data_IF_418972822656
#
_entry.id   IF_418972822656
#
_cell.length_a   1.000
_cell.length_b   1.000
_cell.length_c   1.000
_cell.angle_alpha   90.00
_cell.angle_beta   90.00
_cell.angle_gamma   90.00
#
_symmetry.space_group_name_H-M   'P 1'
#
loop_
_entity.id
_entity.type
_entity.pdbx_description
1 polymer ?
#
# COMPACT_ATOMS: atom_id res chain seq x y z
N UNK A 1 -8.80 2.17 64.87
CA UNK A 1 -9.36 3.45 63.67
C UNK A 1 -8.95 3.37 62.58
N UNK A 2 -9.84 2.87 61.59
CA UNK A 2 -9.29 2.47 59.79
C UNK A 2 -8.79 3.63 59.43
N UNK A 3 -8.21 4.01 59.06
CA UNK A 3 -7.84 4.96 58.17
C UNK A 3 -8.39 4.49 56.52
N UNK A 4 -8.76 4.93 55.88
CA UNK A 4 -10.10 5.24 54.74
C UNK A 4 -8.52 5.17 53.38
N UNK A 5 -8.24 4.35 52.80
CA UNK A 5 -7.32 4.17 51.47
C UNK A 5 -8.44 4.17 50.58
N UNK A 6 -9.09 5.05 49.93
CA UNK A 6 -9.96 5.55 48.85
C UNK A 6 -8.94 5.31 47.42
N UNK A 7 -8.95 4.58 46.77
CA UNK A 7 -8.39 4.67 45.19
C UNK A 7 -8.33 5.82 44.41
N UNK A 8 -7.83 6.98 44.28
CA UNK A 8 -7.94 8.22 43.61
C UNK A 8 -7.44 7.46 42.23
N UNK A 9 -8.61 7.60 41.92
CA UNK A 9 -8.70 6.89 40.49
C UNK A 9 -8.31 7.86 39.55
N UNK A 10 -6.97 8.17 38.63
CA UNK A 10 -6.28 9.05 37.63
C UNK A 10 -7.09 9.08 36.62
N UNK A 11 -8.06 10.20 36.26
CA UNK A 11 -8.20 10.89 35.48
C UNK A 11 -7.89 10.74 34.08
N UNK A 12 -8.27 9.89 33.10
CA UNK A 12 -8.72 9.64 31.45
C UNK A 12 -9.95 9.40 31.06
N UNK A 13 -11.16 9.20 32.06
CA UNK A 13 -12.53 8.53 32.22
C UNK A 13 -13.12 9.68 31.67
N UNK A 14 -12.86 9.77 30.16
CA UNK A 14 -14.80 11.11 29.63
C UNK A 14 -15.70 10.17 30.29
N UNK A 15 -16.17 10.96 30.91
CA UNK A 15 -18.39 10.41 30.65
C UNK A 15 -18.49 10.39 29.32
N UNK A 16 -18.67 9.79 28.80
CA UNK A 16 -19.21 9.19 27.44
C UNK A 16 -21.08 10.06 27.45
N UNK A 17 -21.80 11.06 26.42
CA UNK A 17 -22.68 10.79 26.51
C UNK A 17 -23.52 9.29 25.77
N UNK A 18 -24.90 9.35 26.00
CA UNK A 18 -25.55 8.34 25.36
C UNK A 18 -26.10 8.27 24.08
N UNK A 19 -25.53 7.33 23.52
CA UNK A 19 -24.83 7.65 22.09
C UNK A 19 -23.83 8.01 21.23
N UNK A 20 -22.73 7.91 21.98
CA UNK A 20 -21.46 7.90 22.15
C UNK A 20 -20.80 6.43 21.85
N UNK A 21 -21.34 5.91 22.02
CA UNK A 21 -20.28 4.17 22.40
C UNK A 21 -20.80 3.53 21.19
N UNK A 22 -20.00 3.19 20.42
CA UNK A 22 -19.62 2.13 19.25
C UNK A 22 -20.47 0.44 20.34
N UNK A 23 -21.91 0.43 20.11
CA UNK A 23 -22.23 -1.04 20.27
C UNK A 23 -21.26 -1.97 19.46
N UNK A 24 -20.81 -3.25 20.08
CA UNK A 24 -20.30 -4.11 19.62
C UNK A 24 -21.25 -4.99 18.60
N UNK A 25 -20.80 -5.17 17.65
CA UNK A 25 -21.49 -5.78 16.22
C UNK A 25 -22.29 -6.75 16.45
N UNK A 26 -22.04 -7.82 17.28
CA UNK A 26 -23.21 -8.56 17.45
C UNK A 26 -24.14 -8.35 18.47
N UNK A 27 -24.14 -7.47 19.52
CA UNK A 27 -24.77 -7.14 20.41
C UNK A 27 -26.15 -7.13 19.94
N UNK A 28 -27.75 -7.70 20.42
CA UNK A 28 -28.69 -7.38 19.66
C UNK A 28 -29.01 -6.12 20.53
N UNK A 29 -30.31 -5.97 19.25
CA UNK A 29 -30.79 -4.50 19.54
C UNK A 29 -31.58 -4.20 21.01
N UNK A 30 -32.08 -5.00 21.82
CA UNK A 30 -33.01 -5.16 22.99
C UNK A 30 -31.64 -4.96 24.05
N UNK A 31 -30.70 -5.74 24.47
CA UNK A 31 -29.22 -5.71 24.82
C UNK A 31 -28.80 -4.17 24.74
N UNK A 32 -28.76 -3.89 23.52
CA UNK A 32 -28.60 -2.39 23.39
C UNK A 32 -29.20 -0.88 23.77
N UNK A 33 -30.55 -1.17 23.10
CA UNK A 33 -31.41 -0.52 24.17
C UNK A 33 -31.35 -0.32 25.53
N UNK A 34 -31.04 -1.25 26.36
CA UNK A 34 -30.93 -1.70 27.95
C UNK A 34 -29.71 -0.65 28.77
N UNK A 35 -29.20 -1.09 27.74
CA UNK A 35 -27.77 -0.53 28.07
C UNK A 35 -27.46 0.78 27.80
N UNK A 36 -28.04 1.64 26.85
CA UNK A 36 -28.62 2.63 26.39
C UNK A 36 -29.61 4.08 27.23
N UNK A 37 -30.11 3.04 28.02
CA UNK A 37 -30.57 3.75 29.06
C UNK A 37 -30.16 4.16 30.04
N UNK A 38 -29.03 3.75 31.10
CA UNK A 38 -28.13 3.65 31.78
C UNK A 38 -27.58 5.27 31.65
N UNK A 39 -27.38 5.95 33.48
CA UNK A 39 -27.00 7.22 33.42
C UNK A 39 -25.52 6.98 33.88
N UNK A 40 -24.62 6.32 33.74
CA UNK A 40 -23.38 6.21 33.31
C UNK A 40 -22.58 5.13 32.80
N UNK A 41 -21.73 5.88 31.60
CA UNK A 41 -21.38 4.66 30.69
C UNK A 41 -19.50 4.87 31.51
N UNK A 42 -18.90 4.34 32.59
CA UNK A 42 -17.49 4.79 31.90
C UNK A 42 -17.22 2.96 31.54
N UNK A 43 -16.67 3.18 30.34
CA UNK A 43 -16.27 1.86 29.67
C UNK A 43 -15.34 1.59 30.86
N UNK A 44 -15.18 0.11 30.73
CA UNK A 44 -13.76 -0.61 31.18
C UNK A 44 -12.46 -0.89 30.47
N UNK A 45 -11.99 -1.04 30.92
CA UNK A 45 -10.94 -1.10 30.00
C UNK A 45 -10.93 -2.58 28.94
N UNK A 46 -11.61 -3.73 29.34
CA UNK A 46 -12.56 -4.99 28.97
C UNK A 46 -12.83 -4.09 27.85
N UNK A 47 -13.73 -3.31 27.68
CA UNK A 47 -14.37 -2.93 26.16
C UNK A 47 -15.73 -3.18 26.74
N UNK A 48 -16.40 -4.54 27.20
CA UNK A 48 -17.36 -5.04 27.34
C UNK A 48 -17.76 -4.57 28.64
N UNK A 49 -17.55 -4.23 29.94
CA UNK A 49 -17.92 -4.06 31.26
C UNK A 49 -18.42 -2.42 31.11
N UNK A 50 -19.07 -1.97 32.30
CA UNK A 50 -19.93 -0.70 32.10
C UNK A 50 -19.96 -0.72 33.81
N UNK A 51 -20.13 0.90 34.25
CA UNK A 51 -19.92 0.77 35.87
C UNK A 51 -21.26 1.89 35.91
N UNK A 52 -22.33 1.45 36.81
CA UNK A 52 -23.82 2.32 37.49
C UNK A 52 -23.28 2.12 39.09
N UNK A 53 -23.98 3.07 39.32
CA UNK A 53 -24.49 3.19 41.11
C UNK A 53 -24.43 2.28 41.35
N UNK A 54 -24.75 1.09 41.45
CA UNK A 54 -25.01 0.17 41.79
C UNK A 54 -24.22 -1.11 41.97
N UNK A 55 -22.67 -0.69 40.88
CA UNK A 55 -21.77 -1.44 40.63
C UNK A 55 -21.58 -1.82 39.10
N UNK A 56 -20.68 -2.65 39.26
CA UNK A 56 -20.19 -3.27 37.64
C UNK A 56 -20.84 -4.46 36.98
N UNK A 57 -21.16 -3.92 35.68
CA UNK A 57 -22.04 -4.07 34.75
C UNK A 57 -21.16 -5.49 33.31
N UNK A 58 -21.32 -6.59 33.06
CA UNK A 58 -20.83 -6.77 31.94
C UNK A 58 -21.99 -7.33 31.00
N UNK A 59 -21.55 -7.20 29.13
CA UNK A 59 -22.84 -7.36 28.50
C UNK A 59 -21.12 -7.75 27.47
N UNK A 60 -21.71 -9.22 26.98
CA UNK A 60 -20.91 -9.96 26.21
C UNK A 60 -21.25 -11.27 25.83
N UNK A 61 -21.05 -11.25 24.71
CA UNK A 61 -21.05 -13.44 24.38
C UNK A 61 -20.13 -14.13 24.83
N UNK A 62 -19.00 -14.03 25.69
CA UNK A 62 -18.24 -14.50 26.22
C UNK A 62 -18.05 -15.03 28.11
N UNK A 63 -19.51 -16.08 28.31
CA UNK A 63 -19.29 -16.11 29.88
C UNK A 63 -18.68 -17.73 29.83
N UNK A 64 -18.88 -17.98 31.23
CA UNK A 64 -18.46 -19.24 32.01
C UNK A 64 -17.59 -20.11 30.87
N UNK A 65 -16.12 -19.64 30.49
CA UNK A 65 -14.97 -19.90 30.22
C UNK A 65 -14.58 -21.03 30.64
N UNK A 66 -13.69 -21.52 30.00
CA UNK A 66 -13.22 -22.72 30.46
C UNK A 66 -12.20 -23.20 31.24
N UNK A 67 -11.20 -21.69 31.02
CA UNK A 67 -10.80 -21.64 32.26
C UNK A 67 -11.44 -20.90 33.79
N UNK A 68 -12.67 -21.02 33.30
CA UNK A 68 -13.06 -20.61 34.50
C UNK A 68 -13.81 -18.96 34.87
N UNK A 69 -12.75 -17.73 33.71
CA UNK A 69 -13.36 -16.98 33.74
C UNK A 69 -15.35 -16.72 33.43
N UNK A 70 -15.20 -15.34 33.99
CA UNK A 70 -16.75 -14.56 34.28
C UNK A 70 -17.78 -15.67 34.12
N UNK A 71 -17.60 -16.65 35.86
CA UNK A 71 -18.98 -17.53 36.14
C UNK A 71 -19.96 -16.43 36.64
N UNK A 72 -21.13 -17.16 35.74
CA UNK A 72 -22.61 -16.84 36.50
C UNK A 72 -23.43 -17.42 37.19
N UNK A 73 -24.15 -16.44 37.76
CA UNK A 73 -25.30 -17.67 38.48
C UNK A 73 -26.07 -18.49 37.92
N UNK A 74 -26.44 -18.14 36.98
CA UNK A 74 -27.55 -19.11 35.81
C UNK A 74 -26.12 -19.33 34.36
N UNK A 75 -25.96 -20.68 34.64
CA UNK A 75 -24.97 -21.28 33.95
C UNK A 75 -25.71 -20.69 32.06
N UNK A 76 -24.95 -20.00 30.83
CA UNK A 76 -24.90 -19.30 30.01
C UNK A 76 -24.23 -21.16 29.13
N UNK A 77 -25.13 -21.12 28.14
CA UNK A 77 -24.45 -22.34 27.70
C UNK A 77 -23.57 -21.50 26.18
N UNK A 78 -22.45 -22.52 25.69
CA UNK A 78 -21.33 -21.56 25.32
C UNK A 78 -22.39 -21.73 23.44
N UNK A 79 -22.38 -20.23 23.15
CA UNK A 79 -23.21 -20.07 22.02
C UNK A 79 -24.90 -19.46 22.42
N UNK A 80 -25.07 -19.75 23.54
CA UNK A 80 -26.35 -18.96 23.70
C UNK A 80 -26.85 -17.69 23.90
N UNK A 81 -25.76 -17.27 23.50
CA UNK A 81 -26.43 -15.69 22.79
C UNK A 81 -25.13 -14.78 23.72
N UNK A 82 -26.11 -13.24 23.83
CA UNK A 82 -25.45 -12.34 24.26
C UNK A 82 -26.08 -11.98 25.77
N UNK A 83 -25.33 -11.97 26.86
CA UNK A 83 -26.25 -11.70 27.75
C UNK A 83 -25.28 -10.58 29.02
N UNK A 84 -26.09 -10.01 29.85
CA UNK A 84 -25.96 -8.76 30.61
C UNK A 84 -25.69 -9.65 31.93
N UNK A 85 -25.17 -9.20 32.73
CA UNK A 85 -24.40 -9.58 34.24
C UNK A 85 -24.44 -8.68 34.78
N UNK A 86 -24.31 -8.62 36.19
CA UNK A 86 -23.78 -7.87 37.92
C UNK A 86 -22.73 -8.53 37.89
N UNK A 87 -21.86 -7.82 38.69
CA UNK A 87 -20.76 -8.31 39.25
C UNK A 87 -21.34 -8.16 40.67
N UNK A 88 -21.81 -9.67 41.56
CA UNK A 88 -21.91 -9.49 42.79
C UNK A 88 -20.76 -10.21 43.76
N UNK A 89 -20.27 -9.83 44.25
CA UNK A 89 -19.02 -10.69 45.03
C UNK A 89 -18.15 -11.05 43.46
N UNK A 90 -17.89 -12.18 43.57
CA UNK A 90 -17.03 -12.86 42.92
C UNK A 90 -17.97 -13.57 41.58
N UNK A 91 -19.15 -13.29 41.31
CA UNK A 91 -20.28 -14.13 40.52
C UNK A 91 -20.95 -12.91 39.88
N UNK A 92 -21.20 -13.42 38.62
CA UNK A 92 -21.71 -12.52 37.85
C UNK A 92 -23.60 -12.64 37.92
N UNK A 93 -24.06 -12.17 38.57
CA UNK A 93 -25.55 -12.56 38.36
C UNK A 93 -26.52 -12.09 37.19
N UNK A 94 -26.97 -12.87 36.40
CA UNK A 94 -27.66 -12.40 35.13
C UNK A 94 -28.46 -11.92 35.08
N UNK A 95 -28.76 -10.48 34.62
CA UNK A 95 -29.73 -9.61 34.36
C UNK A 95 -30.84 -9.78 33.36
N UNK A 96 -29.83 -10.08 31.92
CA UNK A 96 -30.78 -10.29 30.63
C UNK A 96 -30.17 -11.08 30.03
N UNK A 97 -30.72 -11.81 29.21
CA UNK A 97 -30.22 -12.49 28.24
C UNK A 97 -30.38 -12.52 26.76
N UNK A 98 -30.10 -12.32 25.40
CA UNK A 98 -30.77 -12.54 24.38
C UNK A 98 -29.87 -13.91 23.25
N UNK A 99 -30.40 -14.12 22.56
CA UNK A 99 -29.76 -14.90 21.22
C UNK A 99 -29.00 -13.20 20.54
N UNK A 100 -27.83 -13.65 20.08
CA UNK A 100 -26.65 -13.26 19.13
C UNK A 100 -27.46 -12.28 17.88
N UNK A 101 -26.63 -11.44 17.43
CA UNK A 101 -27.44 -10.99 16.42
C UNK A 101 -26.95 -12.08 14.62
N UNK A 102 -27.94 -12.02 13.84
CA UNK A 102 -27.31 -13.18 12.98
C UNK A 102 -26.14 -12.68 12.36
N UNK A 103 -25.30 -13.21 11.95
CA UNK A 103 -23.91 -12.90 11.38
C UNK A 103 -23.97 -12.10 10.58
N UNK A 104 -24.70 -12.09 9.34
CA UNK A 104 -24.79 -11.03 8.51
C UNK A 104 -25.40 -9.91 8.90
N UNK A 105 -26.24 -9.49 10.25
CA UNK A 105 -26.42 -8.19 10.36
C UNK A 105 -25.23 -7.50 10.97
N UNK A 106 -24.56 -8.72 12.16
CA UNK A 106 -23.16 -8.42 12.49
C UNK A 106 -22.48 -7.61 11.84
N UNK A 107 -21.84 -8.46 10.66
CA UNK A 107 -21.18 -7.87 9.84
C UNK A 107 -21.65 -6.89 8.72
N UNK A 108 -22.80 -6.43 8.62
CA UNK A 108 -23.42 -5.07 7.96
C UNK A 108 -22.81 -4.24 8.70
N UNK A 109 -23.00 -4.46 10.42
CA UNK A 109 -22.96 -3.26 11.42
C UNK A 109 -21.21 -2.87 11.62
N UNK A 110 -20.86 -4.34 11.01
CA UNK A 110 -18.74 -3.94 10.98
C UNK A 110 -18.81 -2.90 9.98
N UNK A 111 -19.24 -3.39 8.64
CA UNK A 111 -18.76 -2.77 7.52
C UNK A 111 -19.02 -1.62 7.15
N UNK A 112 -20.36 -1.01 8.68
CA UNK A 112 -21.35 0.49 8.44
C UNK A 112 -20.05 0.88 8.95
N UNK A 113 -19.79 0.16 10.28
CA UNK A 113 -18.41 1.50 11.23
C UNK A 113 -16.97 1.61 10.52
N UNK A 114 -16.46 0.74 9.47
CA UNK A 114 -15.39 1.08 8.54
C UNK A 114 -15.99 1.25 7.47
N UNK A 115 -16.65 1.47 6.86
CA UNK A 115 -16.68 2.81 6.40
C UNK A 115 -16.93 4.20 6.22
N UNK A 116 -17.69 4.33 7.49
CA UNK A 116 -17.55 5.67 8.09
C UNK A 116 -16.50 5.88 9.08
N UNK A 117 -15.45 5.06 9.46
CA UNK A 117 -13.86 5.18 9.86
C UNK A 117 -13.12 5.41 8.02
N UNK A 118 -13.13 4.88 7.23
CA UNK A 118 -13.04 5.68 5.59
C UNK A 118 -13.32 6.35 5.05
N UNK A 119 -14.26 7.13 5.24
CA UNK A 119 -14.48 8.40 5.05
C UNK A 119 -14.35 9.52 5.90
N UNK A 120 -14.67 9.44 7.21
CA UNK A 120 -14.43 10.57 8.02
C UNK A 120 -13.07 11.02 8.42
N UNK A 121 -12.37 9.98 7.68
CA UNK A 121 -10.67 10.74 7.57
C UNK A 121 -9.49 10.10 7.04
N UNK A 122 -8.93 11.36 6.59
CA UNK A 122 -7.64 10.35 6.12
C UNK A 122 -6.59 9.60 6.98
N UNK A 123 -6.22 8.43 6.53
CA UNK A 123 -5.57 7.16 7.17
C UNK A 123 -3.88 8.13 6.59
N UNK A 124 -3.38 8.02 7.99
CA UNK A 124 -1.82 8.52 7.76
C UNK A 124 -0.72 7.08 7.56
N UNK A 125 0.36 6.74 6.84
CA UNK A 125 1.39 6.13 7.03
C UNK A 125 1.47 5.32 8.10
N UNK A 126 1.60 6.51 9.14
CA UNK A 126 1.94 6.21 10.78
C UNK A 126 0.70 5.37 11.37
N UNK A 127 -0.53 5.89 11.00
CA UNK A 127 -1.38 5.37 11.10
C UNK A 127 -1.70 3.50 11.38
N UNK A 128 -1.60 3.35 9.68
CA UNK A 128 -1.33 2.24 9.11
C UNK A 128 -0.42 1.52 9.77
N UNK A 129 0.43 1.74 9.57
CA UNK A 129 1.87 1.45 10.26
C UNK A 129 1.75 0.56 11.97
N UNK A 130 0.91 1.42 12.59
CA UNK A 130 0.24 1.65 13.89
C UNK A 130 -0.60 -0.03 14.09
N UNK A 131 -1.85 0.22 13.17
CA UNK A 131 -2.93 -0.58 13.03
C UNK A 131 -2.19 -2.19 13.12
N UNK A 132 -1.20 -1.95 11.91
CA UNK A 132 -0.63 -3.12 11.60
C UNK A 132 0.16 -3.99 12.65
N UNK A 133 1.12 -3.48 13.27
CA UNK A 133 1.91 -3.39 14.49
C UNK A 133 0.87 -4.59 15.15
N UNK A 134 0.26 -3.64 15.81
CA UNK A 134 -1.21 -3.96 16.77
C UNK A 134 -2.03 -5.54 16.47
N UNK A 135 -2.88 -5.64 15.36
CA UNK A 135 -2.58 -6.33 14.59
C UNK A 135 -1.96 -7.82 14.43
N UNK A 136 -0.96 -7.79 14.41
CA UNK A 136 0.34 -8.53 14.32
C UNK A 136 0.90 -9.10 15.96
N UNK A 137 0.77 -8.41 16.55
CA UNK A 137 1.24 -8.60 18.18
C UNK A 137 0.84 -8.29 19.60
N UNK A 138 -0.62 -7.53 19.30
CA UNK A 138 -1.61 -7.67 20.48
C UNK A 138 -2.14 -8.88 21.07
N UNK A 139 -1.92 -9.09 22.46
CA UNK A 139 -1.77 -7.93 23.69
C UNK A 139 -0.35 -7.85 23.86
N UNK A 140 -0.09 -6.32 24.06
CA UNK A 140 1.62 -6.34 24.20
C UNK A 140 1.59 -5.31 24.69
N UNK A 141 2.63 -5.03 25.84
CA UNK A 141 2.53 -3.68 26.51
C UNK A 141 3.10 -2.21 26.11
N UNK A 142 3.05 -1.39 26.35
CA UNK A 142 2.31 -0.03 26.06
C UNK A 142 3.56 0.65 25.90
N UNK A 143 4.63 0.82 27.14
CA UNK A 143 6.03 1.18 26.61
C UNK A 143 6.86 0.32 25.36
N UNK A 144 7.03 -0.71 25.62
CA UNK A 144 7.86 -1.71 23.84
C UNK A 144 7.12 -1.18 23.22
N UNK A 145 5.81 -0.91 22.98
CA UNK A 145 5.10 -0.95 21.82
C UNK A 145 5.68 0.94 21.21
N UNK A 146 5.25 1.73 22.43
CA UNK A 146 5.98 3.01 21.87
C UNK A 146 7.71 2.79 21.67
N UNK A 147 8.00 2.96 22.19
CA UNK A 147 9.18 2.29 22.47
C UNK A 147 10.15 2.00 20.46
N UNK A 148 9.22 1.28 20.08
CA UNK A 148 9.99 0.35 18.70
C UNK A 148 9.86 1.72 17.70
N UNK A 149 8.65 2.54 17.78
CA UNK A 149 8.81 3.81 16.70
C UNK A 149 8.28 4.91 17.40
N UNK A 150 9.41 6.33 16.59
CA UNK A 150 9.05 7.45 17.36
C UNK A 150 7.89 8.04 16.53
N UNK A 151 6.78 8.77 17.56
CA UNK A 151 5.67 9.13 16.74
C UNK A 151 3.96 8.23 17.07
N UNK A 152 4.75 6.89 17.75
CA UNK A 152 3.48 6.42 17.84
C UNK A 152 2.38 6.86 19.08
N UNK A 153 2.70 7.38 19.77
CA UNK A 153 2.08 8.12 20.73
C UNK A 153 0.72 9.12 20.10
N UNK A 154 1.07 9.35 18.44
CA UNK A 154 -0.03 10.54 18.35
C UNK A 154 -1.32 9.40 17.61
N UNK A 155 -0.62 8.25 17.00
CA UNK A 155 -1.58 7.49 16.18
C UNK A 155 -2.17 6.54 17.18
N UNK A 156 -1.40 5.98 18.23
CA UNK A 156 -2.56 5.66 19.35
C UNK A 156 -3.13 6.39 20.10
N UNK A 157 -3.37 7.57 20.57
CA UNK A 157 -4.51 8.29 20.78
C UNK A 157 -5.35 8.88 20.13
N UNK A 158 -5.34 8.11 18.70
CA UNK A 158 -6.06 8.54 17.41
C UNK A 158 -6.92 6.93 17.61
N UNK A 159 -6.56 6.15 17.47
CA UNK A 159 -6.64 4.69 17.87
C UNK A 159 -7.53 4.53 18.84
N UNK A 160 -7.71 4.67 19.77
CA UNK A 160 -8.29 4.74 21.31
C UNK A 160 -9.03 5.61 21.16
N UNK A 161 -9.01 6.94 20.69
CA UNK A 161 -10.09 7.61 20.35
C UNK A 161 -11.18 7.03 19.50
N UNK A 162 -11.01 6.23 18.69
CA UNK A 162 -11.64 5.78 17.64
C UNK A 162 -12.23 4.31 18.25
N UNK A 163 -11.49 3.77 19.58
CA UNK A 163 -12.11 2.56 20.05
C UNK A 163 -11.66 1.32 19.36
N UNK A 164 -10.65 1.66 18.46
CA UNK A 164 -10.11 0.32 17.51
C UNK A 164 -9.19 -0.26 18.25
N UNK A 165 -8.63 0.59 19.35
CA UNK A 165 -7.83 -0.07 20.20
C UNK A 165 -8.40 -0.42 21.86
N UNK A 166 -7.94 -0.83 22.02
CA UNK A 166 -7.68 -1.34 24.27
C UNK A 166 -6.63 -0.80 24.86
N UNK A 167 -7.03 -0.40 26.01
CA UNK A 167 -5.72 0.07 27.32
C UNK A 167 -6.14 -0.28 28.65
N UNK A 168 -5.53 -0.90 28.95
CA UNK A 168 -5.62 -1.68 30.57
C UNK A 168 -4.09 -0.87 31.52
N UNK A 169 -4.18 -0.27 32.49
CA UNK A 169 -3.17 0.20 33.50
C UNK A 169 -3.16 -0.56 34.58
N UNK A 170 -3.82 -1.56 34.98
CA UNK A 170 -4.26 -2.12 36.05
C UNK A 170 -5.43 -3.44 36.43
N UNK A 171 -5.12 -4.63 37.39
CA UNK A 171 -5.85 -5.75 37.01
C UNK A 171 -7.56 -4.78 37.48
N UNK A 172 -8.67 -5.56 36.47
CA UNK A 172 -9.95 -5.34 36.61
C UNK A 172 -10.50 -6.62 36.13
N UNK A 173 -11.94 -6.73 37.24
CA UNK A 173 -12.52 -8.23 36.70
C UNK A 173 -13.26 -8.14 35.09
N UNK A 174 -13.28 -7.74 34.51
CA UNK A 174 -13.76 -7.58 33.11
C UNK A 174 -12.59 -7.51 31.84
N UNK A 175 -11.36 -7.49 32.46
CA UNK A 175 -10.18 -8.01 31.39
C UNK A 175 -10.07 -9.75 30.94
N UNK A 176 -9.90 -9.69 29.69
CA UNK A 176 -9.67 -11.17 29.31
C UNK A 176 -8.92 -11.62 29.64
N UNK A 177 -8.52 -13.36 30.16
CA UNK A 177 -7.24 -13.68 30.76
C UNK A 177 -5.98 -13.13 30.24
N UNK A 178 -6.15 -13.34 28.85
CA UNK A 178 -4.56 -13.22 28.28
C UNK A 178 -4.43 -11.98 28.21
N UNK A 179 -4.87 -10.59 28.88
CA UNK A 179 -4.52 -9.27 29.28
C UNK A 179 -4.45 -8.91 30.20
N UNK A 180 -5.00 -10.11 31.33
CA UNK A 180 -4.63 -9.68 32.49
C UNK A 180 -3.37 -10.68 33.09
N UNK A 181 -3.03 -11.56 32.48
CA UNK A 181 -2.07 -12.13 32.98
C UNK A 181 -0.23 -11.43 32.34
N UNK A 182 -0.84 -10.58 31.63
CA UNK A 182 0.04 -9.37 31.31
C UNK A 182 0.22 -7.82 31.99
N UNK A 183 -1.21 -7.51 32.07
CA UNK A 183 -1.30 -6.48 33.28
C UNK A 183 -0.43 -6.42 34.64
N UNK A 184 0.17 -7.25 35.14
CA UNK A 184 0.64 -7.13 36.28
C UNK A 184 2.50 -6.32 36.47
N UNK A 185 2.64 -6.02 34.87
CA UNK A 185 3.97 -5.75 34.95
C UNK A 185 3.73 -4.51 33.96
N UNK A 186 2.88 -3.88 33.42
CA UNK A 186 3.13 -2.67 33.09
C UNK A 186 1.36 -2.46 32.29
N UNK A 187 1.01 -1.36 31.98
CA UNK A 187 -0.21 -0.82 31.16
C UNK A 187 -0.19 -1.62 29.79
N UNK A 188 -0.78 -2.58 29.00
CA UNK A 188 -1.34 -3.50 28.05
C UNK A 188 -2.25 -2.93 26.87
N UNK A 189 -2.03 -2.76 25.69
CA UNK A 189 -2.50 -3.19 24.40
C UNK A 189 -3.15 -4.06 23.73
N UNK A 190 -4.53 -3.94 23.66
CA UNK A 190 -4.63 -5.02 22.46
C UNK A 190 -6.08 -4.61 21.52
N UNK A 191 -6.26 -5.55 20.70
CA UNK A 191 -7.35 -5.53 19.52
C UNK A 191 -8.90 -6.11 20.13
N UNK A 192 -9.96 -6.00 20.91
CA UNK A 192 -10.77 -6.83 20.36
C UNK A 192 -11.16 -7.25 19.18
N UNK A 193 -12.57 -8.42 18.95
CA UNK A 193 -13.02 -9.07 18.00
C UNK A 193 -13.01 -7.88 16.93
N UNK A 194 -13.62 -7.07 17.34
CA UNK A 194 -14.84 -5.97 16.74
C UNK A 194 -13.57 -5.30 16.01
N UNK A 195 -12.48 -4.39 16.82
CA UNK A 195 -11.47 -3.77 16.73
C UNK A 195 -10.54 -4.35 15.66
N UNK A 196 -10.08 -5.49 15.83
CA UNK A 196 -9.32 -6.54 14.87
C UNK A 196 -9.94 -6.54 13.29
N UNK A 197 -11.49 -7.08 13.23
CA UNK A 197 -11.90 -6.75 11.99
C UNK A 197 -12.15 -5.44 11.49
N UNK A 198 -12.57 -4.45 12.11
CA UNK A 198 -12.28 -3.13 11.45
C UNK A 198 -10.94 -2.85 11.52
N UNK A 199 -10.00 -3.10 11.78
CA UNK A 199 -8.28 -2.65 11.47
C UNK A 199 -8.30 -3.66 10.59
N UNK A 200 -8.06 -4.99 10.06
CA UNK A 200 -8.21 -5.52 9.11
C UNK A 200 -8.67 -5.15 7.86
N UNK A 201 -10.01 -4.71 7.70
CA UNK A 201 -10.42 -4.02 6.41
C UNK A 201 -9.71 -2.69 6.34
N UNK A 202 -10.09 -1.94 7.01
CA UNK A 202 -9.04 -0.47 6.79
C UNK A 202 -7.64 -0.57 6.04
N UNK A 203 -7.08 -1.69 6.75
CA UNK A 203 -5.56 -1.75 6.25
C UNK A 203 -5.54 -2.17 4.98
N UNK A 204 -6.72 -3.52 4.77
CA UNK A 204 -7.07 -3.72 3.24
C UNK A 204 -7.50 -2.90 2.34
N UNK A 205 -8.23 -2.18 2.59
CA UNK A 205 -8.31 -1.15 1.56
C UNK A 205 -7.70 -0.17 1.33
N UNK A 206 -6.44 0.19 2.36
CA UNK A 206 -5.55 0.63 1.91
C UNK A 206 -4.55 0.26 0.71
N UNK A 207 -4.17 -0.57 1.02
CA UNK A 207 -3.45 -1.15 0.35
C UNK A 207 -4.26 -1.54 -0.81
N UNK A 208 -5.07 -2.02 -1.65
CA UNK A 208 -5.74 -1.80 -2.66
C UNK A 208 -6.09 -0.44 -3.55
N UNK A 209 -6.24 0.34 -2.02
CA UNK A 209 -5.99 2.19 -3.21
C UNK A 209 -4.45 2.14 -3.12
N UNK A 210 -3.26 1.23 -2.62
CA UNK A 210 -2.06 2.00 -3.08
C UNK A 210 -1.56 1.07 -4.48
N UNK A 211 -2.08 -0.13 -4.52
CA UNK A 211 -2.29 -0.85 -5.56
C UNK A 211 -2.67 -0.24 -7.16
N UNK A 212 -3.47 0.37 -6.68
CA UNK A 212 -4.70 0.77 -7.99
C UNK A 212 -3.86 1.96 -8.40
N UNK A 213 -3.34 3.13 -7.55
CA UNK A 213 -2.62 4.23 -7.61
C UNK A 213 -1.39 3.55 -8.56
N UNK A 214 -0.35 2.67 -7.92
CA UNK A 214 0.92 1.87 -8.39
C UNK A 214 0.70 1.66 -9.96
N UNK A 215 -0.65 1.09 -10.42
CA UNK A 215 -0.66 0.67 -11.49
C UNK A 215 -1.16 2.17 -12.29
N UNK A 216 -2.08 3.24 -11.71
CA UNK A 216 -1.92 4.08 -12.56
C UNK A 216 -0.53 4.94 -13.10
N UNK A 217 -0.25 5.10 -11.90
CA UNK A 217 1.94 5.33 -12.56
C UNK A 217 2.24 4.78 -13.42
N UNK A 218 2.55 3.53 -13.77
CA UNK A 218 2.90 2.86 -14.66
C UNK A 218 2.13 2.82 -15.80
N UNK A 219 0.99 3.45 -15.99
CA UNK A 219 0.28 2.95 -17.18
C UNK A 219 1.07 4.78 -17.97
N UNK A 220 0.80 5.50 -17.01
CA UNK A 220 1.52 6.84 -17.74
C UNK A 220 2.68 6.72 -17.91
N UNK A 221 3.45 6.25 -17.70
CA UNK A 221 5.12 5.68 -18.27
C UNK A 221 5.42 5.17 -19.29
N UNK A 222 4.94 4.24 -19.24
CA UNK A 222 4.20 3.23 -20.77
C UNK A 222 3.83 4.59 -21.71
N UNK A 223 2.62 5.09 -21.52
CA UNK A 223 2.31 6.07 -22.46
C UNK A 223 2.96 7.12 -22.75
N UNK A 224 3.46 7.66 -22.39
CA UNK A 224 5.06 8.70 -22.34
C UNK A 224 5.50 8.47 -23.18
N UNK A 225 6.24 7.23 -22.90
CA UNK A 225 7.46 6.40 -23.59
C UNK A 225 6.89 6.68 -25.62
N UNK A 226 5.59 6.00 -25.10
CA UNK A 226 5.05 5.81 -26.50
C UNK A 226 4.97 7.35 -27.29
N UNK A 227 4.83 8.17 -26.78
CA UNK A 227 4.47 9.16 -27.12
C UNK A 227 5.66 10.41 -27.74
N UNK A 228 6.86 9.86 -26.88
CA UNK A 228 7.75 10.48 -26.40
C UNK A 228 8.75 9.73 -28.57
N UNK A 229 8.54 7.89 -28.39
CA UNK A 229 9.11 7.48 -29.39
C UNK A 229 7.92 8.33 -31.03
N UNK A 230 6.89 8.51 -30.82
CA UNK A 230 5.90 9.31 -31.58
C UNK A 230 6.91 10.57 -32.11
N UNK A 231 6.96 11.21 -31.15
CA UNK A 231 7.35 12.49 -31.38
C UNK A 231 8.38 12.31 -32.12
N UNK A 232 9.77 11.69 -31.60
CA UNK A 232 11.26 11.56 -32.09
C UNK A 232 11.03 10.85 -33.92
N UNK A 233 10.68 10.33 -33.99
CA UNK A 233 9.73 9.57 -34.95
C UNK A 233 9.40 10.93 -36.30
N UNK A 234 8.60 11.68 -35.80
CA UNK A 234 8.32 13.18 -36.48
C UNK A 234 9.79 13.76 -36.94
N UNK A 235 10.19 13.94 -35.29
CA UNK A 235 11.52 14.78 -35.54
C UNK A 235 12.83 14.09 -36.75
N UNK A 236 12.63 12.99 -36.95
CA UNK A 236 13.83 12.01 -38.05
C UNK A 236 13.02 12.64 -39.37
N UNK A 237 11.55 12.28 -39.52
CA UNK A 237 11.36 12.43 -40.99
C UNK A 237 10.98 13.93 -41.23
N UNK A 238 11.47 15.06 -40.10
CA UNK A 238 11.42 16.39 -40.72
C UNK A 238 12.74 16.14 -41.00
N UNK A 239 14.30 15.51 -40.34
CA UNK A 239 15.46 15.98 -41.01
C UNK A 239 15.63 15.09 -41.83
N UNK A 240 14.79 14.59 -42.57
CA UNK A 240 14.70 12.88 -43.70
C UNK A 240 13.59 13.22 -44.15
N UNK A 241 13.09 14.03 -44.69
CA UNK A 241 12.08 13.84 -45.67
C UNK A 241 11.47 12.50 -46.46
N UNK A 242 12.32 12.39 -47.29
CA UNK A 242 12.16 10.88 -48.03
C UNK A 242 12.53 9.92 -47.49
N UNK A 243 12.87 9.68 -46.16
CA UNK A 243 13.39 8.23 -45.84
C UNK A 243 11.73 7.60 -44.98
N UNK A 244 11.98 6.17 -45.12
CA UNK A 244 10.84 5.12 -45.16
C UNK A 244 10.25 5.45 -43.28
N UNK A 245 9.29 5.46 -43.32
CA UNK A 245 8.37 5.28 -41.78
C UNK A 245 8.70 4.72 -40.52
N UNK A 246 8.90 3.11 -41.13
CA UNK A 246 9.62 1.76 -40.70
C UNK A 246 10.96 2.39 -40.72
N UNK A 247 11.74 3.11 -40.96
CA UNK A 247 13.61 3.06 -40.86
C UNK A 247 13.16 4.65 -39.73
N UNK A 248 12.36 5.53 -40.12
CA UNK A 248 12.52 6.74 -38.97
C UNK A 248 12.05 5.74 -37.82
N UNK A 249 11.27 4.98 -37.88
CA UNK A 249 10.54 4.97 -36.09
C UNK A 249 12.19 3.85 -35.68
N UNK A 250 12.49 3.16 -36.54
CA UNK A 250 13.69 2.37 -35.81
C UNK A 250 14.73 3.26 -35.41
N UNK A 251 15.10 4.36 -36.13
CA UNK A 251 15.74 5.46 -35.49
C UNK A 251 15.50 6.22 -34.49
N UNK A 252 14.23 6.60 -34.32
CA UNK A 252 13.47 7.16 -32.90
C UNK A 252 13.40 6.21 -31.81
N UNK A 253 13.39 4.78 -31.93
CA UNK A 253 13.89 3.83 -30.71
C UNK A 253 15.24 3.46 -30.36
N UNK A 254 15.99 4.14 -31.58
CA UNK A 254 17.69 4.05 -30.53
C UNK A 254 18.04 5.46 -30.02
N UNK A 255 17.11 6.84 -30.75
CA UNK A 255 17.00 7.80 -29.55
C UNK A 255 16.75 8.36 -28.81
N UNK A 256 15.23 7.01 -27.82
CA UNK A 256 14.53 7.83 -27.05
C UNK A 256 15.25 7.24 -25.47
N UNK A 257 16.13 6.28 -25.03
CA UNK A 257 16.65 6.52 -24.30
C UNK A 257 17.83 7.75 -23.98
N UNK A 258 18.19 8.05 -24.77
CA UNK A 258 19.36 9.57 -24.78
C UNK A 258 18.20 10.82 -25.05
N UNK A 259 17.15 10.83 -25.44
CA UNK A 259 16.08 11.74 -24.91
C UNK A 259 15.42 11.80 -23.72
N UNK A 260 15.23 10.55 -23.10
CA UNK A 260 14.79 10.19 -21.56
C UNK A 260 15.68 10.88 -20.48
N UNK A 261 16.70 10.61 -21.16
CA UNK A 261 18.00 10.97 -20.17
C UNK A 261 18.56 12.93 -20.24
N UNK A 262 18.28 13.44 -21.58
CA UNK A 262 18.71 14.64 -21.60
C UNK A 262 17.55 15.59 -21.25
N UNK A 263 15.82 15.12 -21.22
CA UNK A 263 14.66 15.16 -20.58
C UNK A 263 14.01 16.60 -22.11
N UNK A 264 15.03 16.66 -23.20
CA UNK A 264 14.58 17.20 -24.24
C UNK A 264 15.02 16.29 -25.90
N UNK A 265 14.23 16.67 -26.65
CA UNK A 265 14.38 16.29 -27.89
C UNK A 265 15.81 16.45 -28.46
N UNK A 266 16.57 15.33 -29.38
CA UNK A 266 17.56 15.47 -29.55
C UNK A 266 18.39 16.71 -30.80
N UNK A 267 19.07 17.23 -31.12
CA UNK A 267 19.62 18.00 -32.04
C UNK A 267 19.33 17.26 -33.29
N UNK A 268 19.07 18.32 -34.76
CA UNK A 268 19.30 17.69 -36.04
C UNK A 268 20.46 16.67 -35.97
N UNK A 269 21.59 17.54 -35.76
CA UNK A 269 22.70 16.71 -35.58
C UNK A 269 22.80 15.07 -35.29
N UNK A 270 22.49 15.23 -34.12
CA UNK A 270 22.22 13.73 -33.46
C UNK A 270 21.69 12.70 -33.96
N UNK A 271 20.73 13.38 -34.64
CA UNK A 271 19.52 12.54 -35.49
C UNK A 271 20.08 12.18 -36.93
N UNK A 272 21.04 12.88 -37.53
CA UNK A 272 22.16 12.74 -38.23
C UNK A 272 23.25 11.59 -38.48
N UNK A 273 23.42 12.13 -37.21
CA UNK A 273 24.85 11.15 -36.46
C UNK A 273 24.44 9.55 -36.23
N UNK A 274 22.84 9.47 -35.99
CA UNK A 274 22.58 7.97 -35.04
C UNK A 274 21.89 7.48 -36.35
N UNK A 275 20.78 8.05 -37.64
CA UNK A 275 20.95 7.57 -38.84
C UNK A 275 22.22 7.42 -39.68
N UNK A 276 22.90 7.97 -39.78
CA UNK A 276 24.63 7.69 -40.18
C UNK A 276 25.03 6.12 -39.87
N UNK A 277 25.09 6.29 -38.47
CA UNK A 277 25.77 4.88 -37.82
C UNK A 277 24.42 3.60 -37.95
N UNK A 278 23.24 3.76 -37.82
CA UNK A 278 22.26 2.88 -38.10
C UNK A 278 22.73 1.84 -39.08
N UNK A 279 22.87 2.84 -40.07
CA UNK A 279 23.14 2.85 -41.67
C UNK A 279 24.35 2.29 -42.18
N UNK A 280 25.39 2.87 -41.31
CA UNK A 280 27.01 2.30 -41.61
C UNK A 280 26.57 0.72 -41.17
N UNK A 281 26.40 0.34 -39.81
CA UNK A 281 26.05 -0.60 -39.53
C UNK A 281 25.27 -1.81 -39.99
N UNK A 282 24.54 -1.36 -40.78
CA UNK A 282 23.83 -2.41 -41.51
C UNK A 282 24.30 -2.33 -43.42
N UNK A 283 25.12 -1.12 -43.88
CA UNK A 283 25.72 -1.55 -45.03
C UNK A 283 26.90 -2.38 -44.78
N UNK A 284 28.13 -2.11 -43.36
CA UNK A 284 29.08 -3.40 -43.44
C UNK A 284 28.71 -4.71 -43.50
N UNK A 285 27.66 -5.39 -43.10
CA UNK A 285 26.93 -6.38 -43.34
C UNK A 285 26.71 -6.76 -44.39
N UNK A 286 26.25 -6.00 -45.94
CA UNK A 286 25.15 -6.46 -46.81
C UNK A 286 26.47 -5.88 -47.84
N UNK A 287 27.22 -5.17 -48.00
CA UNK A 287 28.49 -4.28 -48.82
C UNK A 287 29.34 -5.58 -49.20
N UNK A 288 29.63 -7.01 -48.60
CA UNK A 288 30.00 -7.94 -49.53
C UNK A 288 29.79 -8.63 -50.28
N UNK A 289 27.98 -8.97 -50.29
CA UNK A 289 26.98 -9.33 -51.17
C UNK A 289 27.33 -8.56 -52.78
N UNK A 290 27.82 -7.21 -52.54
CA UNK A 290 27.62 -6.62 -54.03
C UNK A 290 28.62 -7.31 -54.58
N UNK A 291 28.23 -7.30 -56.10
CA UNK A 291 29.19 -8.07 -57.32
C UNK A 291 30.08 -7.62 -57.11
N UNK A 292 30.44 -6.10 -57.25
CA UNK A 292 31.48 -5.11 -57.70
C UNK A 292 31.99 -4.88 -56.89
N UNK A 293 32.26 -5.13 -55.05
CA UNK A 293 32.42 -5.37 -54.38
C UNK A 293 33.33 -6.93 -54.12
N UNK A 294 32.31 -7.45 -54.82
CA UNK A 294 32.85 -9.16 -54.07
C UNK A 294 34.29 -9.69 -54.86
N UNK A 295 34.13 -8.95 -56.64
CA UNK A 295 34.82 -9.42 -57.51
C UNK A 295 36.33 -8.59 -56.92
N UNK A 296 36.17 -7.40 -56.35
CA UNK A 296 37.25 -6.56 -56.31
C UNK A 296 38.30 -6.94 -54.90
N UNK A 297 37.53 -7.37 -54.02
CA UNK A 297 37.90 -8.20 -52.77
C UNK A 297 38.50 -9.38 -52.85
N UNK A 298 37.56 -10.22 -53.61
CA UNK A 298 38.55 -11.78 -55.00
C UNK A 298 39.90 -11.27 -55.37
N UNK A 299 39.84 -9.77 -56.04
CA UNK A 299 41.11 -9.61 -56.97
C UNK A 299 41.89 -9.27 -55.71
N UNK A 300 42.02 -8.68 -54.75
CA UNK A 300 42.75 -8.47 -53.63
C UNK A 300 43.45 -9.56 -52.98
N UNK A 301 42.17 -10.69 -53.09
CA UNK A 301 43.06 -11.76 -52.31
C UNK A 301 43.86 -12.49 -53.00
N UNK A 302 43.43 -12.64 -54.29
CA UNK A 302 44.57 -13.16 -55.52
C UNK A 302 46.00 -12.64 -55.23
N UNK A 303 45.65 -11.43 -54.86
CA UNK A 303 47.03 -10.34 -54.79
C UNK A 303 47.93 -10.73 -53.34
N UNK A 304 47.09 -11.25 -52.55
CA UNK A 304 47.89 -11.41 -51.36
C UNK A 304 47.90 -10.00 -50.56
N UNK A 305 46.50 -9.23 -50.64
CA UNK A 305 46.61 -7.83 -49.98
C UNK A 305 46.11 -8.86 -48.41
N UNK A 306 46.43 -7.83 -47.60
CA UNK A 306 46.61 -8.16 -46.18
C UNK A 306 45.15 -7.97 -46.01
N UNK A 307 44.51 -8.43 -45.09
CA UNK A 307 42.93 -8.28 -43.90
C UNK A 307 42.83 -6.82 -43.63
N UNK A 308 44.12 -6.04 -43.14
CA UNK A 308 43.51 -4.67 -43.17
C UNK A 308 43.39 -3.73 -44.38
N UNK A 309 43.25 -3.70 -45.84
CA UNK A 309 43.68 -3.01 -46.63
C UNK A 309 42.04 -3.43 -47.17
N UNK A 310 41.81 -4.91 -47.07
CA UNK A 310 40.14 -5.48 -47.45
C UNK A 310 39.27 -5.32 -46.65
N UNK A 311 39.71 -4.78 -45.17
CA UNK A 311 38.33 -4.00 -44.49
C UNK A 311 38.30 -2.66 -44.28
N UNK A 312 39.21 -1.76 -44.61
CA UNK A 312 39.25 -0.10 -45.32
C UNK A 312 38.52 -0.42 -46.49
N UNK A 313 38.92 -1.02 -47.36
CA UNK A 313 38.17 -1.32 -48.96
C UNK A 313 36.53 -0.96 -48.58
N UNK A 314 36.44 -2.59 -47.73
CA UNK A 314 34.41 -2.59 -47.82
C UNK A 314 34.50 -1.76 -46.52
N UNK A 315 34.92 -1.23 -45.74
CA UNK A 315 34.47 0.65 -45.05
C UNK A 315 34.44 1.32 -45.57
N UNK A 316 35.31 2.10 -46.38
CA UNK A 316 34.99 2.88 -47.11
C UNK A 316 33.79 2.86 -48.30
N UNK A 317 33.49 1.28 -49.41
CA UNK A 317 32.12 1.44 -49.77
C UNK A 317 30.80 1.84 -48.98
N UNK A 318 30.71 0.87 -47.78
CA UNK A 318 29.66 1.14 -46.93
C UNK A 318 29.52 2.48 -46.75
N UNK A 319 30.58 3.61 -46.37
CA UNK A 319 30.45 4.45 -45.93
C UNK A 319 30.25 5.56 -47.32
N UNK A 320 30.50 5.05 -48.37
CA UNK A 320 29.71 5.63 -50.07
C UNK A 320 28.22 5.50 -50.17
N UNK A 321 27.81 4.28 -50.03
CA UNK A 321 26.47 3.84 -49.77
C UNK A 321 25.52 4.55 -48.92
N UNK A 322 25.91 4.44 -47.54
CA UNK A 322 25.85 5.49 -46.50
C UNK A 322 25.40 6.95 -47.07
N UNK A 323 26.48 7.79 -47.35
CA UNK A 323 26.67 8.90 -47.40
C UNK A 323 24.94 9.49 -48.73
N UNK A 324 25.38 8.36 -49.38
CA UNK A 324 24.47 8.56 -50.86
C UNK A 324 22.95 8.31 -50.87
N UNK A 325 22.87 7.24 -49.86
CA UNK A 325 21.21 6.93 -49.05
C UNK A 325 21.37 8.24 -47.99
N UNK A 326 21.57 8.74 -47.56
CA UNK A 326 21.69 10.34 -46.41
C UNK A 326 21.25 10.98 -47.24
N UNK A 327 21.91 11.29 -48.26
CA UNK A 327 21.95 12.26 -49.38
C UNK A 327 20.23 11.75 -49.88
N UNK A 328 20.02 10.83 -50.45
CA UNK A 328 18.45 10.77 -51.06
C UNK A 328 17.47 10.88 -50.01
N UNK A 329 17.71 10.73 -49.04
CA UNK A 329 16.56 10.54 -47.78
C UNK A 329 16.03 12.29 -47.20
N UNK A 330 17.71 13.15 -47.15
CA UNK A 330 17.49 14.48 -47.31
C UNK A 330 17.05 15.36 -48.65
N UNK A 331 16.85 15.22 -49.53
CA UNK A 331 16.40 15.85 -50.35
C UNK A 331 16.90 17.03 -50.60
N UNK A 332 16.11 17.79 -50.77
CA UNK A 332 16.71 19.23 -50.97
C UNK A 332 17.22 20.25 -49.90
N UNK A 333 17.38 19.89 -49.08
CA UNK A 333 17.66 20.12 -47.49
C UNK A 333 19.41 20.44 -47.19
N UNK A 334 19.86 21.39 -46.82
CA UNK A 334 21.15 22.01 -46.78
C UNK A 334 22.18 20.32 -46.23
N UNK A 335 23.36 20.51 -47.37
CA UNK A 335 24.47 19.17 -46.41
C UNK A 335 24.34 18.95 -44.89
N UNK A 336 24.51 17.74 -44.40
CA UNK A 336 24.89 18.10 -42.82
C UNK A 336 26.25 17.27 -42.76
N UNK A 337 26.90 17.44 -42.27
CA UNK A 337 28.52 16.88 -41.89
C UNK A 337 27.89 16.33 -40.95
N UNK A 338 28.59 14.98 -41.48
CA UNK A 338 28.24 13.92 -40.14
C UNK A 338 30.00 13.21 -39.45
N UNK A 339 30.47 13.12 -38.25
CA UNK A 339 31.37 12.42 -38.31
C UNK A 339 32.09 11.70 -38.95
N UNK A 340 30.79 10.37 -39.07
CA UNK A 340 31.08 9.26 -39.83
C UNK A 340 31.11 9.41 -41.20
N UNK A 341 30.52 10.61 -42.43
CA UNK A 341 30.40 10.68 -43.40
C UNK A 341 31.80 12.54 -44.18
N UNK A 342 32.64 12.40 -43.24
CA UNK A 342 33.85 13.21 -43.62
C UNK A 342 34.62 12.50 -43.66
#
# INVERSE_FOLDING_TARGET
>A
MPSKGGIEVTDFTRALRLGELNRPSAMPDGLAALVAEWPAIQRSPGGEALLDERGLLRVSDHWNLPDGSFPTDTPIASHGGWALGRLTGDIWQLVQQEPALPRDQARALLRERTERLLHGRRWTGADLEAMDSLAKQAPLPLADWLAAQEGRERSLKSLLKLELVLQADGDHPALPTNVRERIADAPILWLDTDGAEVVADVLAHSARRMEIAAKRSTRNDRQRGQDLRSSLAEAVQAAFPLMPHDVASSVAARLAPAAIKLGRRPATQAIVDCVAELRLERWRQVIIGEPRVAARLQDMLAKGENNRARKRYRDQRALEKVAKEVAEWRGELPPVTSRWLD
#
